data_IF_972885987201
#
_entry.id   IF_972885987201
#
_cell.length_a   1.000
_cell.length_b   1.000
_cell.length_c   1.000
_cell.angle_alpha   90.00
_cell.angle_beta   90.00
_cell.angle_gamma   90.00
#
_symmetry.space_group_name_H-M   'P 1'
#
loop_
_entity.id
_entity.type
_entity.pdbx_description
1 polymer ?
#
# COMPACT_ATOMS: atom_id res chain seq x y z
N UNK A 1 -21.59 -38.98 0.56
CA UNK A 1 -20.64 -38.12 0.74
C UNK A 1 -19.02 -37.82 -0.36
N UNK A 2 -18.42 -38.93 -0.57
CA UNK A 2 -17.47 -39.22 -1.87
C UNK A 2 -18.20 -38.88 -3.05
N UNK A 3 -19.17 -39.11 -3.45
CA UNK A 3 -19.85 -39.35 -4.88
C UNK A 3 -20.38 -37.92 -4.95
N UNK A 4 -21.28 -37.04 -3.61
CA UNK A 4 -21.42 -35.83 -3.74
C UNK A 4 -20.18 -34.98 -3.55
N UNK A 5 -18.95 -34.93 -3.30
CA UNK A 5 -17.99 -34.57 -3.68
C UNK A 5 -17.78 -34.46 -5.01
N UNK A 6 -17.67 -35.67 -5.63
CA UNK A 6 -17.67 -35.98 -6.97
C UNK A 6 -18.45 -35.31 -7.89
N UNK A 7 -19.75 -35.20 -7.63
CA UNK A 7 -20.77 -34.58 -8.73
C UNK A 7 -20.35 -32.85 -8.85
N UNK A 8 -19.93 -32.81 -7.93
CA UNK A 8 -19.49 -31.07 -7.63
C UNK A 8 -17.90 -30.53 -8.40
N UNK A 9 -17.35 -31.40 -8.90
CA UNK A 9 -15.82 -31.21 -9.24
C UNK A 9 -16.18 -30.03 -10.37
N UNK A 10 -16.82 -29.59 -11.00
CA UNK A 10 -16.78 -28.66 -11.84
C UNK A 10 -16.34 -27.22 -11.02
N UNK A 11 -16.87 -27.29 -10.18
CA UNK A 11 -16.10 -25.43 -9.26
C UNK A 11 -14.59 -26.10 -9.69
N UNK A 12 -13.93 -26.94 -9.91
CA UNK A 12 -12.60 -26.76 -10.07
C UNK A 12 -12.08 -26.30 -8.80
N UNK A 13 -12.51 -26.57 -6.95
CA UNK A 13 -11.70 -27.05 -6.51
C UNK A 13 -10.71 -28.27 -5.73
N UNK A 14 -9.49 -28.59 -5.34
CA UNK A 14 -9.08 -29.61 -4.80
C UNK A 14 -9.81 -30.90 -4.38
N UNK A 15 -10.23 -31.87 -4.46
CA UNK A 15 -11.11 -33.03 -4.00
C UNK A 15 -11.47 -32.77 -2.08
N UNK A 16 -10.47 -32.49 -1.56
CA UNK A 16 -10.43 -32.50 -0.03
C UNK A 16 -11.39 -31.52 0.25
N UNK A 17 -10.96 -30.05 -0.58
CA UNK A 17 -11.73 -28.98 -0.27
C UNK A 17 -13.56 -29.00 -1.24
N UNK A 18 -13.98 -30.04 -2.13
CA UNK A 18 -15.06 -30.49 -2.38
C UNK A 18 -15.98 -31.55 -1.01
N UNK A 19 -14.92 -31.99 -0.58
CA UNK A 19 -15.28 -33.00 0.66
C UNK A 19 -15.60 -32.04 1.93
N UNK A 20 -15.29 -31.26 1.81
CA UNK A 20 -15.21 -29.68 3.15
C UNK A 20 -16.99 -29.26 2.84
N UNK A 21 -16.85 -28.87 1.16
CA UNK A 21 -18.29 -28.38 0.90
C UNK A 21 -19.83 -29.34 0.98
N UNK A 22 -19.30 -30.53 1.16
CA UNK A 22 -20.36 -31.85 0.39
C UNK A 22 -20.81 -32.16 1.83
N UNK A 23 -19.97 -32.11 2.98
CA UNK A 23 -19.97 -32.31 4.27
C UNK A 23 -20.78 -30.74 5.22
N UNK A 24 -20.77 -29.74 4.85
CA UNK A 24 -21.14 -28.95 4.94
C UNK A 24 -22.98 -29.13 4.79
N UNK A 25 -22.89 -29.24 3.12
CA UNK A 25 -24.61 -29.12 2.74
C UNK A 25 -25.24 -30.59 3.43
N UNK A 26 -24.92 -31.35 3.59
CA UNK A 26 -25.08 -32.65 4.30
C UNK A 26 -25.26 -32.48 5.84
N UNK A 27 -24.83 -31.81 6.61
CA UNK A 27 -24.75 -31.15 8.07
C UNK A 27 -26.02 -29.84 7.88
N UNK A 28 -26.36 -29.35 7.12
CA UNK A 28 -27.38 -28.52 6.75
C UNK A 28 -28.62 -29.07 6.50
N UNK A 29 -28.56 -30.48 6.08
CA UNK A 29 -29.75 -31.67 6.02
C UNK A 29 -30.23 -31.06 4.53
N UNK A 30 -29.50 -30.36 3.68
CA UNK A 30 -29.54 -29.75 2.26
C UNK A 30 -28.30 -30.46 1.10
N UNK A 31 -28.43 -31.49 0.61
CA UNK A 31 -27.11 -31.79 0.11
C UNK A 31 -27.22 -31.88 -1.25
N UNK A 32 -28.36 -31.17 -1.94
CA UNK A 32 -28.33 -30.37 -3.34
C UNK A 32 -27.83 -28.97 -3.07
N UNK A 33 -27.31 -28.55 -2.01
CA UNK A 33 -26.34 -27.35 -2.26
C UNK A 33 -24.80 -27.05 -1.60
N UNK A 34 -25.00 -28.56 -2.04
CA UNK A 34 -23.24 -28.99 -2.33
C UNK A 34 -22.40 -27.69 -2.94
N UNK A 35 -23.27 -28.14 -4.15
CA UNK A 35 -22.46 -26.81 -5.32
C UNK A 35 -22.49 -25.47 -5.11
N UNK A 36 -23.66 -24.83 -4.44
CA UNK A 36 -23.40 -23.80 -3.79
C UNK A 36 -22.48 -23.20 -2.12
N UNK A 37 -22.24 -24.28 -1.72
CA UNK A 37 -21.10 -24.12 -0.45
C UNK A 37 -19.92 -24.87 -1.09
N UNK A 38 -19.52 -25.10 -2.46
CA UNK A 38 -18.37 -25.45 -3.19
C UNK A 38 -18.30 -24.01 -3.66
N UNK A 39 -18.73 -23.16 -4.07
CA UNK A 39 -18.70 -22.10 -5.08
C UNK A 39 -18.16 -20.89 -3.85
N UNK A 40 -19.34 -20.76 -2.56
CA UNK A 40 -19.51 -20.00 -1.27
C UNK A 40 -17.51 -20.47 -1.43
N UNK A 41 -16.99 -21.87 -0.93
CA UNK A 41 -15.63 -21.98 -0.61
C UNK A 41 -14.50 -21.01 -0.81
N UNK A 42 -14.81 -21.74 -2.20
CA UNK A 42 -14.00 -21.34 -3.65
C UNK A 42 -13.78 -19.53 -3.52
N UNK A 43 -14.88 -18.78 -3.17
CA UNK A 43 -15.24 -17.44 -3.09
C UNK A 43 -14.26 -17.22 -1.75
N UNK A 44 -14.02 -18.14 -0.60
CA UNK A 44 -13.62 -17.04 0.26
C UNK A 44 -11.97 -17.40 0.16
N UNK A 45 -11.44 -18.18 -0.82
CA UNK A 45 -9.90 -18.28 -1.39
C UNK A 45 -9.26 -17.10 -1.43
N UNK A 46 -8.42 -16.87 -1.98
CA UNK A 46 -7.90 -15.22 -2.04
C UNK A 46 -7.69 -15.65 -3.54
N UNK A 47 -8.31 -14.48 -4.23
CA UNK A 47 -8.67 -14.39 -5.82
C UNK A 47 -8.48 -13.11 -6.42
N UNK A 48 -8.98 -12.93 -7.61
CA UNK A 48 -9.01 -11.19 -8.04
C UNK A 48 -9.90 -10.98 -7.81
N UNK A 49 -10.14 -9.59 -7.86
CA UNK A 49 -11.16 -8.54 -7.63
C UNK A 49 -11.16 -7.38 -8.37
N UNK A 50 -12.71 -6.98 -9.27
CA UNK A 50 -12.74 -5.53 -9.83
C UNK A 50 -12.87 -4.32 -8.96
N UNK A 51 -11.71 -4.01 -8.96
CA UNK A 51 -12.11 -2.61 -8.05
C UNK A 51 -12.37 -1.38 -8.74
N UNK A 52 -14.28 -1.16 -8.87
CA UNK A 52 -15.13 0.12 -9.42
C UNK A 52 -15.47 0.88 -7.87
N UNK A 53 -14.86 1.14 -6.96
CA UNK A 53 -15.02 2.11 -6.22
C UNK A 53 -14.92 3.26 -5.96
N UNK A 54 -13.71 3.77 -6.86
CA UNK A 54 -12.97 4.96 -7.12
C UNK A 54 -11.66 5.20 -6.23
N UNK A 55 -11.62 4.21 -4.87
CA UNK A 55 -10.34 4.64 -4.06
C UNK A 55 -9.50 3.44 -4.72
N UNK A 56 -8.67 4.25 -5.75
CA UNK A 56 -7.18 3.50 -6.09
C UNK A 56 -6.24 2.67 -5.34
N UNK A 57 -5.80 3.08 -3.87
CA UNK A 57 -5.48 2.02 -3.28
C UNK A 57 -6.13 2.10 -2.01
N UNK A 58 -7.00 0.62 -2.50
CA UNK A 58 -8.33 0.03 -1.57
C UNK A 58 -7.79 -0.99 -0.56
N UNK A 59 -7.43 -0.20 0.65
CA UNK A 59 -6.97 -0.96 2.01
C UNK A 59 -7.23 -2.70 1.71
N UNK A 60 -8.93 -2.63 1.79
CA UNK A 60 -9.36 -4.03 1.73
C UNK A 60 -8.93 -4.99 0.33
N UNK A 61 -8.85 -4.43 -1.11
CA UNK A 61 -8.56 -5.04 -1.98
C UNK A 61 -6.93 -4.76 -2.19
N UNK A 62 -6.42 -4.90 -0.93
CA UNK A 62 -4.94 -5.20 -1.16
C UNK A 62 -3.82 -4.05 -1.66
N UNK A 63 -4.51 -2.61 -1.32
CA UNK A 63 -4.07 -1.45 -1.74
C UNK A 63 -2.91 -1.61 -3.40
N UNK A 64 -1.82 -1.37 -3.18
CA UNK A 64 -1.43 -0.68 -4.96
C UNK A 64 -1.06 -2.19 -5.54
N UNK A 65 -2.16 -2.50 -7.00
CA UNK A 65 -2.12 -3.78 -7.56
C UNK A 65 -0.41 -3.97 -7.89
N UNK A 66 0.00 -4.81 -8.29
CA UNK A 66 1.28 -5.20 -9.24
C UNK A 66 1.15 -5.11 -10.73
N UNK A 67 1.98 -4.99 -11.22
CA UNK A 67 1.98 -4.60 -12.91
C UNK A 67 1.88 -6.05 -13.11
N UNK A 68 1.59 -6.53 -14.33
CA UNK A 68 1.94 -8.23 -15.12
C UNK A 68 3.60 -8.23 -15.43
N UNK A 69 4.34 -7.12 -15.31
CA UNK A 69 5.83 -7.34 -15.61
C UNK A 69 6.54 -8.19 -14.31
N UNK A 70 5.32 -8.14 -12.89
CA UNK A 70 5.95 -8.86 -11.92
C UNK A 70 5.70 -10.76 -12.23
N UNK A 71 4.90 -11.04 -13.52
CA UNK A 71 4.51 -11.98 -14.20
C UNK A 71 5.95 -12.38 -14.82
N UNK A 72 6.63 -11.90 -15.18
CA UNK A 72 7.69 -11.93 -15.91
C UNK A 72 8.89 -11.70 -15.16
N UNK A 73 9.24 -11.96 -13.90
CA UNK A 73 9.86 -11.95 -13.12
C UNK A 73 11.41 -12.74 -13.22
N UNK A 74 12.68 -12.08 -12.84
CA UNK A 74 13.71 -12.62 -13.01
C UNK A 74 14.08 -14.08 -12.56
N UNK A 75 12.84 -14.37 -11.07
CA UNK A 75 13.00 -15.81 -11.08
C UNK A 75 12.25 -16.65 -11.87
N UNK A 76 11.62 -16.32 -12.77
CA UNK A 76 10.93 -17.38 -13.58
C UNK A 76 9.26 -17.84 -13.24
N UNK A 77 8.46 -17.23 -12.51
CA UNK A 77 7.40 -17.67 -11.85
C UNK A 77 6.18 -17.28 -12.94
N UNK A 78 7.00 -17.60 -14.12
CA UNK A 78 5.68 -17.18 -15.20
C UNK A 78 5.05 -18.04 -15.26
N UNK A 79 3.74 -17.98 -14.83
CA UNK A 79 2.42 -19.34 -15.12
C UNK A 79 2.81 -20.03 -15.53
N UNK A 80 3.37 -21.53 -16.00
CA UNK A 80 3.28 -22.41 -16.50
C UNK A 80 4.41 -22.75 -17.85
N UNK A 81 5.40 -22.24 -18.34
CA UNK A 81 6.09 -22.24 -19.23
C UNK A 81 7.46 -22.43 -19.56
N UNK A 82 8.45 -21.93 -18.60
CA UNK A 82 9.38 -21.46 -18.24
C UNK A 82 10.32 -22.58 -17.13
N UNK A 83 11.51 -22.44 -17.47
CA UNK A 83 12.44 -23.51 -16.40
C UNK A 83 12.06 -23.24 -15.28
N UNK A 84 12.44 -24.08 -13.95
CA UNK A 84 12.43 -22.84 -12.32
C UNK A 84 13.72 -22.56 -12.56
N UNK A 85 14.44 -21.47 -12.44
CA UNK A 85 15.32 -21.09 -11.44
C UNK A 85 15.88 -20.66 -10.08
N UNK A 86 16.59 -20.73 -9.85
CA UNK A 86 17.27 -20.27 -8.55
C UNK A 86 17.85 -18.76 -9.29
N UNK A 87 17.33 -17.71 -7.59
CA UNK A 87 17.73 -16.41 -7.69
C UNK A 87 19.63 -16.06 -7.04
N UNK A 88 19.77 -15.13 -7.35
CA UNK A 88 21.30 -14.62 -7.21
C UNK A 88 20.54 -13.86 -5.75
N UNK A 89 19.65 -13.79 -4.77
CA UNK A 89 19.37 -12.94 -3.93
C UNK A 89 20.22 -13.13 -2.51
N UNK A 90 20.85 -13.73 -2.20
CA UNK A 90 21.77 -14.14 -1.01
C UNK A 90 23.10 -14.61 -1.59
N UNK A 91 23.34 -14.08 -2.64
CA UNK A 91 25.03 -14.68 -3.61
C UNK A 91 25.59 -13.10 -4.59
N UNK A 92 26.88 -12.84 -3.96
CA UNK A 92 27.58 -11.89 -4.72
C UNK A 92 28.03 -12.71 -5.99
N UNK A 93 27.25 -12.99 -7.37
CA UNK A 93 28.14 -13.32 -8.59
C UNK A 93 29.53 -12.77 -8.65
N UNK A 94 30.25 -11.32 -8.04
CA UNK A 94 31.48 -10.89 -8.34
C UNK A 94 32.45 -11.65 -7.50
N UNK A 95 32.17 -11.74 -6.08
CA UNK A 95 33.21 -12.35 -4.99
C UNK A 95 32.97 -14.41 -5.35
N UNK A 96 31.99 -14.54 -5.82
CA UNK A 96 31.02 -15.78 -4.94
C UNK A 96 30.90 -15.94 -4.07
N UNK A 97 30.15 -15.56 -2.85
CA UNK A 97 30.20 -15.60 -1.97
C UNK A 97 29.06 -14.91 -1.32
N UNK A 98 28.95 -15.79 -0.09
CA UNK A 98 27.22 -14.94 0.34
C UNK A 98 27.29 -13.72 0.89
N UNK A 99 26.32 -13.22 -0.28
CA UNK A 99 25.85 -11.57 -0.06
C UNK A 99 24.73 -11.31 0.74
N UNK A 100 24.24 -9.68 1.18
CA UNK A 100 23.50 -9.20 2.00
C UNK A 100 22.07 -9.31 1.04
N UNK A 101 20.70 -9.82 1.74
CA UNK A 101 19.53 -10.31 1.08
C UNK A 101 18.94 -9.00 -0.19
N UNK A 102 19.35 -8.03 0.69
CA UNK A 102 18.24 -6.68 0.11
C UNK A 102 19.18 -5.78 -0.41
N UNK A 103 20.43 -5.84 -0.90
CA UNK A 103 21.24 -5.42 -1.67
C UNK A 103 20.82 -4.75 -2.73
N UNK A 104 20.00 -5.11 -3.79
CA UNK A 104 19.54 -5.09 -4.59
C UNK A 104 18.33 -3.99 -4.91
N UNK A 105 17.29 -4.16 -3.59
CA UNK A 105 16.75 -3.57 -3.50
C UNK A 105 16.72 -1.97 -3.17
N UNK A 106 18.23 -2.03 -1.82
CA UNK A 106 18.81 -0.90 -1.07
C UNK A 106 19.18 0.04 -1.98
N UNK A 107 20.13 -0.45 -3.07
CA UNK A 107 21.28 0.53 -3.99
C UNK A 107 19.84 1.06 -4.81
N UNK A 108 18.77 0.50 -5.34
CA UNK A 108 17.61 1.38 -5.75
C UNK A 108 17.24 2.42 -5.49
N UNK A 109 17.02 2.04 -4.09
CA UNK A 109 16.04 2.94 -2.98
C UNK A 109 16.90 4.20 -2.67
N UNK A 110 17.94 3.68 -2.47
CA UNK A 110 18.92 4.82 -2.26
C UNK A 110 19.03 5.43 -3.21
N UNK A 111 19.15 5.04 -5.10
CA UNK A 111 19.62 6.06 -5.36
C UNK A 111 18.38 6.95 -6.08
N UNK A 112 16.80 6.43 -5.79
CA UNK A 112 15.66 6.60 -5.82
C UNK A 112 15.41 7.89 -5.01
N UNK A 113 16.01 7.89 -4.01
CA UNK A 113 15.74 8.64 -2.68
C UNK A 113 16.40 9.52 -2.49
N UNK A 114 17.72 9.66 -3.22
CA UNK A 114 19.24 10.51 -3.08
C UNK A 114 19.51 9.95 -1.18
N UNK A 115 18.80 8.88 -0.89
CA UNK A 115 19.90 8.30 0.20
C UNK A 115 21.34 7.84 0.54
N UNK A 116 22.06 8.08 1.29
CA UNK A 116 23.05 7.53 1.29
C UNK A 116 23.30 5.66 1.55
N UNK A 117 21.88 4.95 2.16
CA UNK A 117 22.12 3.94 2.24
C UNK A 117 20.39 3.65 2.59
N UNK A 118 19.83 2.63 1.92
CA UNK A 118 18.33 1.96 2.80
C UNK A 118 17.93 0.96 2.77
N UNK A 119 17.51 0.27 2.94
CA UNK A 119 16.95 -0.93 4.09
C UNK A 119 15.46 -1.33 3.87
N UNK A 120 15.01 -2.37 3.73
CA UNK A 120 13.74 -2.92 3.29
C UNK A 120 13.41 -4.02 3.98
N UNK A 121 12.50 -3.59 5.04
CA UNK A 121 11.96 -4.95 5.66
C UNK A 121 10.12 -5.26 5.45
N UNK A 122 9.34 -5.97 6.26
CA UNK A 122 8.01 -6.15 6.18
C UNK A 122 7.02 -5.54 5.47
N UNK A 123 7.06 -4.04 6.52
CA UNK A 123 6.01 -2.65 6.12
C UNK A 123 6.39 -1.63 6.99
N UNK A 124 5.66 -0.84 7.26
CA UNK A 124 6.27 0.48 7.70
C UNK A 124 5.79 0.78 9.37
N UNK A 125 5.35 -0.13 9.49
CA UNK A 125 5.24 -0.05 10.86
C UNK A 125 6.49 -0.79 11.40
N UNK A 126 6.69 -2.13 10.32
CA UNK A 126 7.98 -2.84 11.38
C UNK A 126 9.52 -1.86 10.44
N UNK A 127 9.40 -0.62 9.88
CA UNK A 127 10.33 -0.02 9.64
C UNK A 127 10.39 1.01 10.90
N UNK A 128 9.43 1.49 11.27
CA UNK A 128 9.46 2.59 12.24
C UNK A 128 9.78 1.46 13.94
N UNK A 129 9.21 0.70 14.31
CA UNK A 129 9.60 -0.36 15.21
C UNK A 129 11.14 -0.79 15.55
N UNK A 130 11.62 -0.62 14.22
CA UNK A 130 13.14 -1.63 14.13
C UNK A 130 13.97 -0.32 14.33
N UNK A 131 13.77 0.88 13.46
CA UNK A 131 14.29 2.27 13.48
C UNK A 131 14.65 2.63 15.05
N UNK A 132 13.41 2.68 15.96
CA UNK A 132 12.57 3.12 17.65
C UNK A 132 13.96 2.12 18.69
N UNK A 133 13.96 0.72 18.44
CA UNK A 133 14.48 -0.46 19.18
C UNK A 133 15.86 -0.30 19.03
N UNK A 134 16.08 -0.21 17.52
CA UNK A 134 18.10 -0.04 16.92
C UNK A 134 18.92 1.58 17.78
N UNK A 135 17.63 2.51 17.68
CA UNK A 135 18.60 3.74 17.93
C UNK A 135 18.06 4.55 19.15
N UNK A 136 16.93 4.21 19.94
CA UNK A 136 16.35 5.05 20.93
C UNK A 136 16.34 3.97 22.04
N UNK A 137 16.19 3.18 22.15
CA UNK A 137 16.42 1.76 22.98
C UNK A 137 16.70 2.02 24.54
N UNK A 138 15.48 2.61 25.54
CA UNK A 138 15.91 2.90 26.81
C UNK A 138 16.35 4.43 26.82
N UNK A 139 16.16 5.05 25.94
CA UNK A 139 16.08 6.62 25.39
C UNK A 139 14.96 7.66 25.33
N UNK A 140 14.71 8.63 25.26
CA UNK A 140 13.89 9.64 25.07
C UNK A 140 13.58 9.57 23.25
N UNK A 141 12.49 9.51 22.88
CA UNK A 141 12.11 10.02 21.78
C UNK A 141 11.30 11.12 20.86
N UNK A 142 11.62 12.09 21.00
CA UNK A 142 10.90 13.98 21.34
C UNK A 142 9.61 13.75 19.92
N UNK A 143 8.29 13.52 19.96
CA UNK A 143 7.16 13.42 18.91
C UNK A 143 6.33 14.49 19.43
N UNK A 144 5.64 15.39 18.68
CA UNK A 144 4.46 16.07 18.42
C UNK A 144 3.51 15.33 18.99
N UNK A 145 2.25 15.98 19.88
CA UNK A 145 1.24 15.13 20.24
C UNK A 145 0.05 15.95 19.22
N UNK A 146 0.18 16.54 18.10
CA UNK A 146 0.13 16.26 16.63
C UNK A 146 -0.10 15.14 15.81
N UNK A 147 0.92 14.63 16.19
CA UNK A 147 1.57 13.74 15.58
C UNK A 147 1.43 12.17 15.87
N UNK A 148 0.39 12.12 17.52
CA UNK A 148 0.54 10.71 17.85
C UNK A 148 -0.68 9.97 17.54
N UNK A 149 -0.34 9.78 16.76
CA UNK A 149 -1.54 8.82 15.07
C UNK A 149 -1.52 7.68 15.57
N UNK A 150 -3.02 7.82 15.10
CA UNK A 150 -3.78 6.04 15.24
C UNK A 150 -3.60 5.86 13.92
N UNK A 151 -3.48 5.05 13.07
CA UNK A 151 -3.46 4.34 11.56
C UNK A 151 -3.95 2.83 11.23
N UNK A 152 -4.43 2.62 10.50
CA UNK A 152 -5.57 1.06 9.89
C UNK A 152 -4.79 0.36 10.31
N UNK A 153 -5.66 -0.43 11.43
CA UNK A 153 -5.44 -1.62 12.03
C UNK A 153 -4.73 -1.75 13.46
N UNK A 154 -5.22 -0.91 14.02
CA UNK A 154 -4.49 -0.79 15.45
C UNK A 154 -2.86 0.02 15.78
N UNK A 155 -2.31 0.14 14.43
CA UNK A 155 -0.78 1.08 14.81
C UNK A 155 -1.06 2.26 15.75
N UNK A 156 -0.91 2.34 16.62
CA UNK A 156 -0.72 3.73 17.52
C UNK A 156 0.95 3.94 17.55
N UNK A 157 1.42 5.20 17.37
CA UNK A 157 2.52 5.74 17.47
C UNK A 157 3.04 5.10 19.02
N UNK A 158 2.65 6.05 20.28
CA UNK A 158 2.55 5.78 21.41
C UNK A 158 2.88 3.64 21.53
N UNK A 159 2.49 3.31 21.33
CA UNK A 159 2.19 1.70 21.64
C UNK A 159 3.53 1.40 20.84
N UNK A 160 3.75 2.07 19.63
CA UNK A 160 4.56 0.89 18.90
C UNK A 160 6.06 1.75 19.75
N UNK A 161 6.16 2.83 20.41
CA UNK A 161 7.42 3.16 20.92
C UNK A 161 7.74 2.56 22.39
N UNK A 162 6.47 2.02 22.91
CA UNK A 162 6.30 1.53 24.40
C UNK A 162 7.30 -0.12 23.80
N UNK A 163 6.63 -1.00 22.81
CA UNK A 163 7.15 -1.99 22.07
C UNK A 163 8.38 -2.21 21.60
N UNK A 164 8.89 -0.77 21.56
CA UNK A 164 10.38 -0.48 21.20
C UNK A 164 11.56 -0.74 21.72
N UNK A 165 10.89 -0.56 23.12
CA UNK A 165 11.87 0.04 24.28
C UNK A 165 12.31 1.64 24.19
N UNK A 166 11.52 2.68 23.47
CA UNK A 166 11.77 4.04 23.00
C UNK A 166 10.70 4.67 24.41
N UNK A 167 11.27 5.69 24.82
CA UNK A 167 10.25 6.52 25.97
C UNK A 167 9.93 7.54 25.42
N UNK A 168 8.59 7.93 25.10
CA UNK A 168 7.91 8.71 24.80
C UNK A 168 8.14 10.21 25.37
N UNK A 169 8.38 11.45 24.73
CA UNK A 169 8.50 12.56 25.38
C UNK A 169 7.85 13.34 24.16
N UNK A 170 6.48 13.61 24.74
CA UNK A 170 5.51 14.78 23.95
C UNK A 170 5.94 15.92 24.12
N UNK A 171 6.00 17.14 23.07
CA UNK A 171 5.81 17.69 22.95
C UNK A 171 4.71 19.04 22.08
N UNK A 172 5.05 20.32 22.43
CA UNK A 172 4.32 20.77 21.56
C UNK A 172 2.51 20.58 22.43
N UNK A 173 1.71 21.21 21.35
CA UNK A 173 0.43 20.92 21.76
C UNK A 173 -0.22 19.99 20.58
N UNK A 174 -2.15 19.94 20.54
CA UNK A 174 -2.48 18.95 19.80
C UNK A 174 -2.59 19.67 18.10
N UNK A 175 -2.55 20.89 18.19
CA UNK A 175 -2.65 21.53 17.02
C UNK A 175 -1.67 22.73 16.80
N UNK A 176 -0.45 22.67 17.80
CA UNK A 176 0.25 23.62 17.20
C UNK A 176 1.99 23.21 18.04
N UNK A 177 2.55 22.76 17.28
CA UNK A 177 4.27 22.31 17.82
C UNK A 177 5.03 23.45 17.20
N UNK A 178 6.05 23.82 17.30
CA UNK A 178 7.20 24.46 17.31
C UNK A 178 8.62 23.94 17.27
N UNK A 179 9.64 24.24 16.43
CA UNK A 179 10.97 23.65 16.90
C UNK A 179 11.75 23.85 17.90
N UNK A 180 11.12 24.91 18.69
CA UNK A 180 11.40 25.54 20.33
C UNK A 180 11.02 24.27 21.10
N UNK A 181 9.98 23.63 21.00
CA UNK A 181 9.23 22.68 22.03
C UNK A 181 10.59 21.46 21.88
N UNK A 182 10.64 20.90 20.65
CA UNK A 182 11.36 19.82 20.65
C UNK A 182 12.82 20.21 20.85
N UNK A 183 13.87 21.65 20.83
CA UNK A 183 14.59 21.70 21.52
C UNK A 183 14.60 21.67 22.84
N UNK A 184 13.75 22.34 23.54
CA UNK A 184 13.46 22.51 24.94
C UNK A 184 13.45 20.74 25.56
N UNK A 185 13.05 19.83 25.03
CA UNK A 185 12.50 18.29 25.21
C UNK A 185 14.32 17.93 25.25
N UNK A 186 14.82 18.00 23.99
CA UNK A 186 16.36 17.74 23.80
C UNK A 186 17.08 18.59 24.87
N UNK A 187 16.99 19.42 25.32
CA UNK A 187 17.88 20.13 26.43
C UNK A 187 17.88 19.95 28.29
N UNK A 188 16.64 19.24 28.37
CA UNK A 188 16.35 18.56 29.75
C UNK A 188 16.50 16.58 29.58
N UNK A 189 15.87 16.33 28.55
CA UNK A 189 15.98 14.71 28.49
C UNK A 189 16.83 13.95 28.19
N UNK A 190 17.27 13.04 28.29
CA UNK A 190 17.92 11.88 26.96
C UNK A 190 17.36 11.64 25.95
N UNK A 191 17.22 12.75 24.99
CA UNK A 191 16.73 12.72 23.85
C UNK A 191 17.67 12.11 22.78
N UNK A 192 17.53 10.36 22.16
CA UNK A 192 17.78 9.76 21.30
C UNK A 192 17.85 10.37 20.25
N UNK A 193 16.44 10.58 19.24
CA UNK A 193 16.11 10.94 18.70
C UNK A 193 14.80 12.10 18.25
N UNK A 194 14.44 12.86 17.26
CA UNK A 194 13.36 13.50 17.27
C UNK A 194 12.52 13.12 15.91
N UNK A 195 10.90 12.32 16.15
CA UNK A 195 10.31 11.61 15.45
C UNK A 195 9.65 12.75 15.35
N UNK A 196 9.23 12.67 13.47
CA UNK A 196 8.35 13.56 12.64
C UNK A 196 7.22 12.83 11.87
N UNK A 197 6.15 12.52 12.30
CA UNK A 197 5.20 11.90 11.46
C UNK A 197 4.40 12.59 10.91
N UNK A 198 4.10 12.47 9.79
CA UNK A 198 3.46 12.72 8.50
C UNK A 198 1.88 12.39 8.82
N UNK A 199 0.68 13.43 9.14
CA UNK A 199 -0.44 12.64 9.03
C UNK A 199 -1.29 12.31 7.93
N UNK A 200 -0.09 10.99 7.57
CA UNK A 200 -0.93 10.40 6.37
C UNK A 200 -2.50 10.09 5.91
N UNK A 201 -3.54 9.67 7.14
CA UNK A 201 -4.81 9.32 7.37
C UNK A 201 -5.81 10.39 7.66
N UNK A 202 -5.27 11.75 7.92
CA UNK A 202 -6.54 12.58 8.37
C UNK A 202 -5.69 14.54 8.19
N UNK A 203 -6.25 15.44 8.26
CA UNK A 203 -5.91 16.61 8.45
C UNK A 203 -6.27 17.01 9.63
N UNK A 204 -5.23 18.33 10.23
CA UNK A 204 -5.64 19.19 10.96
C UNK A 204 -5.62 20.63 10.44
N UNK A 205 -7.06 21.49 10.74
CA UNK A 205 -7.23 22.58 9.66
C UNK A 205 -7.59 23.20 11.16
N UNK A 206 -7.32 24.28 10.61
CA UNK A 206 -7.74 25.53 11.44
C UNK A 206 -6.38 26.71 11.92
N UNK A 207 -6.31 26.69 13.55
CA UNK A 207 -4.95 27.54 13.98
C UNK A 207 -4.15 26.57 14.43
N UNK A 208 -3.37 26.01 13.43
CA UNK A 208 -2.18 24.62 13.39
C UNK A 208 -0.82 25.66 13.08
N UNK A 209 0.34 25.33 13.65
CA UNK A 209 1.37 24.94 13.04
C UNK A 209 2.37 23.85 13.32
N UNK A 210 3.23 23.44 12.85
CA UNK A 210 4.13 22.03 12.80
C UNK A 210 5.45 23.13 12.59
N UNK A 211 6.23 21.60 13.52
CA UNK A 211 7.81 22.32 13.07
C UNK A 211 8.47 21.23 11.63
N UNK A 212 9.17 22.16 10.71
CA UNK A 212 9.71 21.99 9.77
C UNK A 212 10.83 21.28 10.04
N UNK A 213 11.08 19.66 9.02
CA UNK A 213 12.28 18.76 9.19
C UNK A 213 13.71 19.45 8.86
N UNK A 214 13.42 21.01 8.23
CA UNK A 214 14.77 21.60 7.97
C UNK A 214 15.01 22.50 9.66
N UNK A 215 14.58 22.38 10.13
CA UNK A 215 14.26 23.52 11.64
C UNK A 215 14.68 22.55 13.07
N UNK A 216 13.81 21.37 12.88
CA UNK A 216 14.86 20.33 13.53
C UNK A 216 16.02 19.68 13.34
N UNK A 217 16.27 19.55 12.17
CA UNK A 217 17.86 19.05 11.98
C UNK A 217 18.76 20.35 12.45
N UNK A 218 18.41 21.56 12.86
CA UNK A 218 19.64 21.84 13.41
C UNK A 218 19.70 22.05 14.97
N UNK A 219 18.24 20.93 15.75
CA UNK A 219 18.64 20.62 16.74
C UNK A 219 19.70 19.99 17.66
N UNK A 220 20.01 18.99 16.94
CA UNK A 220 21.40 18.02 17.64
C UNK A 220 21.02 16.53 17.16
N UNK A 221 19.72 16.13 18.30
CA UNK A 221 19.44 14.75 17.91
C UNK A 221 19.22 14.27 16.29
N UNK A 222 19.27 13.25 15.92
CA UNK A 222 19.31 13.14 14.39
C UNK A 222 17.42 12.56 14.29
N UNK A 223 17.29 13.47 13.27
CA UNK A 223 15.54 13.60 12.60
C UNK A 223 15.39 12.18 12.39
N UNK A 224 14.26 11.21 12.48
CA UNK A 224 13.59 10.40 11.62
C UNK A 224 12.15 11.01 11.45
N UNK A 225 12.12 10.90 9.98
CA UNK A 225 10.44 11.90 9.21
C UNK A 225 9.68 10.20 8.85
N UNK A 226 9.06 10.02 9.71
CA UNK A 226 7.59 8.67 9.20
C UNK A 226 6.67 9.27 8.73
N UNK A 227 6.83 9.14 6.80
CA UNK A 227 6.14 9.81 5.71
C UNK A 227 4.98 8.92 5.57
N UNK A 228 4.73 7.19 5.82
CA UNK A 228 3.66 6.34 5.69
C UNK A 228 3.46 6.52 4.32
N UNK A 229 2.86 7.37 3.57
CA UNK A 229 2.62 7.71 2.18
C UNK A 229 3.62 6.88 1.08
N UNK A 230 4.42 6.87 1.15
CA UNK A 230 5.63 6.45 -0.09
C UNK A 230 5.87 7.22 -0.78
N UNK A 231 5.52 8.39 -1.38
CA UNK A 231 5.48 9.30 -2.22
C UNK A 231 7.36 9.73 -2.48
N UNK A 232 8.06 8.83 -3.37
CA UNK A 232 9.79 9.26 -3.62
C UNK A 232 10.41 10.47 -3.66
N UNK A 233 9.31 11.20 -4.73
CA UNK A 233 9.92 12.67 -5.64
C UNK A 233 8.75 13.44 -5.12
N UNK A 234 8.76 14.70 -4.86
CA UNK A 234 7.70 15.71 -4.52
C UNK A 234 7.75 16.41 -6.11
N UNK A 235 8.71 15.92 -7.32
CA UNK A 235 8.83 16.56 -8.54
C UNK A 235 8.04 15.18 -9.49
N UNK A 236 7.55 14.13 -9.18
CA UNK A 236 7.29 13.33 -9.95
C UNK A 236 8.13 12.93 -11.46
N UNK A 237 8.82 13.05 -11.58
CA UNK A 237 9.81 13.09 -12.57
C UNK A 237 9.59 11.89 -13.55
N UNK A 238 8.51 11.04 -13.07
CA UNK A 238 8.22 9.66 -13.72
C UNK A 238 6.54 10.50 -14.62
N UNK A 239 6.09 11.31 -13.95
CA UNK A 239 4.92 11.53 -14.80
C UNK A 239 5.12 12.90 -15.37
N UNK A 240 6.32 13.55 -15.58
CA UNK A 240 6.48 14.74 -15.97
C UNK A 240 6.12 16.10 -15.53
N UNK A 241 5.04 16.36 -14.67
CA UNK A 241 4.24 17.12 -14.24
C UNK A 241 3.70 16.74 -12.79
N UNK A 242 4.17 17.34 -11.98
CA UNK A 242 3.60 16.72 -10.59
C UNK A 242 1.79 16.87 -10.11
N UNK A 243 0.58 16.63 -10.35
CA UNK A 243 -0.64 16.47 -10.57
C UNK A 243 -1.04 17.47 -8.88
N UNK A 244 -1.68 18.25 -9.41
CA UNK A 244 -2.63 19.31 -8.02
C UNK A 244 -2.74 18.03 -6.82
N UNK A 245 -3.56 17.04 -7.24
CA UNK A 245 -4.08 15.98 -5.90
C UNK A 245 -2.94 16.10 -5.06
N UNK A 246 -1.62 16.30 -5.55
CA UNK A 246 -0.45 15.31 -4.62
C UNK A 246 -0.02 16.69 -3.70
N UNK A 247 -0.61 17.72 -3.82
CA UNK A 247 -0.29 18.99 -2.85
C UNK A 247 -0.19 18.95 -1.68
N UNK A 248 0.82 19.22 -0.91
CA UNK A 248 0.91 19.18 0.59
C UNK A 248 1.44 17.82 0.57
N UNK A 249 1.90 16.79 -0.03
CA UNK A 249 2.21 14.86 -0.20
C UNK A 249 4.12 15.65 0.35
N UNK A 250 4.58 14.97 1.20
CA UNK A 250 6.22 14.95 1.09
C UNK A 250 6.65 13.70 0.64
N UNK A 251 8.11 14.41 -0.22
CA UNK A 251 8.50 13.29 -0.77
C UNK A 251 9.92 12.73 -0.01
N UNK A 252 9.96 11.49 0.01
CA UNK A 252 11.27 11.12 0.70
C UNK A 252 12.49 11.86 0.19
N UNK A 253 12.72 12.65 -0.49
CA UNK A 253 13.62 12.66 -1.57
C UNK A 253 13.77 14.04 -0.91
N UNK A 254 13.26 14.84 -0.72
CA UNK A 254 12.72 16.31 -0.57
C UNK A 254 12.99 15.82 1.49
N UNK A 255 12.62 15.51 2.03
CA UNK A 255 12.50 15.31 3.17
C UNK A 255 14.18 14.38 3.79
N UNK A 256 14.74 14.16 2.97
CA UNK A 256 16.04 13.64 3.62
C UNK A 256 17.08 14.96 3.01
N UNK A 257 16.79 15.84 1.99
CA UNK A 257 16.91 16.80 1.71
C UNK A 257 17.15 18.42 2.45
N UNK A 258 15.79 18.05 3.06
CA UNK A 258 15.91 19.07 4.47
C UNK A 258 16.21 18.93 5.79
N UNK A 259 17.47 17.28 5.62
CA UNK A 259 18.02 17.11 6.22
C UNK A 259 17.74 16.52 7.75
N UNK A 260 16.34 15.32 7.30
CA UNK A 260 15.84 14.44 7.88
C UNK A 260 17.03 13.05 7.75
N UNK A 261 17.63 12.70 8.63
CA UNK A 261 18.84 11.82 8.99
C UNK A 261 18.23 10.25 8.77
N UNK A 262 17.00 9.57 8.87
CA UNK A 262 16.31 8.69 8.18
C UNK A 262 14.72 9.03 7.72
N UNK A 263 13.87 8.39 6.72
CA UNK A 263 12.60 8.48 6.45
C UNK A 263 12.40 6.90 6.60
N UNK A 264 10.88 6.94 6.70
CA UNK A 264 10.74 5.84 6.54
C UNK A 264 8.88 5.46 5.96
N UNK A 265 8.80 4.70 5.34
CA UNK A 265 7.45 4.99 4.42
C UNK A 265 6.78 3.25 3.84
N UNK A 266 6.10 3.59 3.20
CA UNK A 266 5.26 1.99 2.55
C UNK A 266 5.18 1.74 1.29
N UNK A 267 5.79 0.85 0.95
CA UNK A 267 5.87 0.24 -0.62
C UNK A 267 4.48 0.25 -1.27
N UNK A 268 3.67 0.03 -0.68
CA UNK A 268 1.93 -0.59 -1.31
C UNK A 268 1.07 0.52 -1.31
N UNK A 269 1.57 1.86 -1.11
CA UNK A 269 0.83 3.09 -1.34
C UNK A 269 0.97 4.11 -2.36
N UNK A 270 1.25 5.31 -2.36
CA UNK A 270 1.95 6.38 -3.12
C UNK A 270 3.39 5.36 -4.49
N UNK A 271 3.98 4.85 -3.58
CA UNK A 271 5.11 4.50 -4.31
C UNK A 271 4.72 3.17 -5.47
N UNK A 272 3.59 2.78 -5.44
CA UNK A 272 2.93 1.69 -6.33
C UNK A 272 3.53 0.05 -6.33
N UNK A 273 4.12 -0.31 -5.01
CA UNK A 273 4.84 -1.09 -5.11
C UNK A 273 3.85 -2.59 -4.24
N UNK A 274 5.15 -3.70 -3.88
CA UNK A 274 4.36 -4.44 -2.99
C UNK A 274 4.19 -3.97 -1.28
N UNK A 275 3.67 -4.63 -0.31
CA UNK A 275 3.87 -4.30 0.85
C UNK A 275 5.34 -4.19 1.37
N UNK A 276 5.95 -3.50 2.05
CA UNK A 276 7.34 -3.28 2.33
C UNK A 276 7.21 -1.89 3.05
N UNK A 277 8.32 -2.11 3.98
CA UNK A 277 8.16 -1.02 5.07
C UNK A 277 10.11 -0.08 4.64
N UNK A 278 10.52 0.55 4.10
CA UNK A 278 11.49 0.98 3.38
C UNK A 278 12.17 2.62 4.88
N UNK A 279 13.42 1.96 5.04
CA UNK A 279 14.34 2.94 5.25
C UNK A 279 15.12 3.32 4.85
N UNK A 280 15.43 4.87 4.25
CA UNK A 280 16.58 5.25 3.46
C UNK A 280 17.06 7.09 4.69
N UNK A 281 18.29 6.94 4.47
CA UNK A 281 18.89 7.79 5.11
C UNK A 281 20.93 7.63 5.16
N UNK A 282 20.95 8.09 6.47
CA UNK A 282 22.38 8.53 6.81
C UNK A 282 22.69 6.67 7.31
N UNK A 283 23.94 6.65 6.25
CA UNK A 283 24.37 5.09 6.45
C UNK A 283 24.84 4.29 7.49
N UNK A 284 25.28 5.12 8.32
CA UNK A 284 25.49 4.76 9.64
C UNK A 284 24.02 3.82 10.48
N UNK A 285 23.14 4.75 10.31
CA UNK A 285 22.37 4.59 11.49
C UNK A 285 21.38 3.33 10.13
N UNK A 286 21.22 3.79 8.99
CA UNK A 286 20.59 2.35 8.15
C UNK A 286 21.62 1.22 8.61
N UNK A 287 23.01 1.49 9.15
CA UNK A 287 23.22 0.06 9.37
C UNK A 287 23.29 -0.54 11.03
N UNK A 288 22.95 0.21 11.39
CA UNK A 288 22.52 0.25 12.86
C UNK A 288 21.13 -0.65 12.69
N UNK A 289 20.28 -0.07 12.11
CA UNK A 289 19.13 -1.15 11.88
C UNK A 289 19.13 -2.09 11.51
N UNK A 290 19.81 -2.65 10.01
CA UNK A 290 20.59 -3.68 9.61
C UNK A 290 21.06 -4.75 10.83
N UNK A 291 22.10 -4.11 11.46
CA UNK A 291 22.47 -5.13 12.55
C UNK A 291 21.53 -5.31 13.53
N UNK A 292 20.58 -4.66 13.93
CA UNK A 292 19.57 -5.40 14.83
C UNK A 292 19.22 -6.65 14.93
N UNK A 293 18.93 -7.31 15.71
CA UNK A 293 18.10 -8.63 16.23
C UNK A 293 16.86 -9.00 15.27
N UNK A 294 16.06 -7.57 15.42
CA UNK A 294 14.58 -7.65 15.12
C UNK A 294 14.27 -7.92 13.33
N UNK A 295 15.72 -7.32 12.65
CA UNK A 295 15.71 -7.32 11.58
C UNK A 295 15.63 -8.72 11.31
N UNK A 296 15.91 -10.02 11.82
CA UNK A 296 15.90 -11.08 11.43
C UNK A 296 14.47 -11.58 11.50
N UNK A 297 13.48 -11.04 11.87
CA UNK A 297 11.72 -11.18 12.14
C UNK A 297 11.03 -10.07 10.96
N UNK A 298 11.87 -8.90 10.73
CA UNK A 298 11.06 -8.10 9.78
C UNK A 298 11.55 -8.16 8.41
N UNK A 299 12.39 -9.50 7.81
CA UNK A 299 13.18 -10.15 6.53
C UNK A 299 12.24 -9.78 5.68
N UNK A 300 11.90 -8.88 4.97
CA UNK A 300 10.79 -9.68 3.15
C UNK A 300 11.33 -11.18 2.80
N UNK A 301 10.04 -11.67 1.96
CA UNK A 301 10.74 -12.60 0.92
C UNK A 301 11.09 -12.42 0.02
N UNK A 302 11.28 -12.65 -0.91
CA UNK A 302 11.89 -13.01 -2.50
C UNK A 302 11.30 -12.46 -3.28
N UNK A 303 10.14 -12.65 -3.24
CA UNK A 303 8.37 -12.14 -4.09
C UNK A 303 8.24 -10.64 -3.61
N UNK A 304 8.66 -10.08 -2.33
CA UNK A 304 8.50 -8.75 -2.04
C UNK A 304 10.12 -7.62 -2.68
N UNK A 305 11.10 -8.77 -2.94
CA UNK A 305 12.22 -7.77 -2.87
C UNK A 305 12.21 -7.68 -4.51
N UNK A 306 11.87 -8.85 -5.47
CA UNK A 306 12.10 -8.84 -7.17
C UNK A 306 10.40 -7.78 -7.30
N UNK A 307 9.52 -8.32 -7.02
CA UNK A 307 8.54 -6.62 -6.83
C UNK A 307 8.86 -5.82 -6.85
N UNK A 308 9.95 -4.71 -5.48
CA UNK A 308 10.72 -3.79 -5.24
C UNK A 308 11.51 -3.54 -6.44
N UNK A 309 11.95 -4.23 -6.88
CA UNK A 309 13.25 -4.24 -8.01
C UNK A 309 12.63 -3.45 -8.85
N UNK A 310 11.45 -4.47 -9.66
CA UNK A 310 11.12 -4.25 -10.64
C UNK A 310 10.08 -2.80 -10.71
N UNK A 311 9.61 -2.03 -9.71
CA UNK A 311 8.99 -1.02 -9.50
C UNK A 311 10.17 0.09 -9.31
N UNK A 312 10.78 0.21 -8.70
CA UNK A 312 12.28 0.58 -8.75
C UNK A 312 13.04 1.09 -10.51
N UNK A 313 12.53 0.13 -10.87
CA UNK A 313 13.40 0.19 -12.49
C UNK A 313 12.44 0.88 -13.13
N UNK A 314 11.24 0.94 -12.97
CA UNK A 314 10.00 1.57 -13.50
C UNK A 314 10.46 3.32 -13.05
N UNK A 315 10.44 3.71 -11.92
CA UNK A 315 10.88 4.60 -11.36
C UNK A 315 11.95 5.46 -12.01
N UNK A 316 13.53 4.57 -11.97
CA UNK A 316 14.89 4.76 -12.88
C UNK A 316 14.02 5.47 -14.28
N UNK A 317 13.47 3.98 -14.78
CA UNK A 317 13.09 4.77 -16.82
C UNK A 317 11.85 5.90 -16.59
N UNK A 318 11.79 6.29 -15.75
CA UNK A 318 10.63 7.29 -16.01
C UNK A 318 9.17 6.31 -16.60
N UNK A 319 9.31 5.33 -16.58
CA UNK A 319 7.86 4.52 -17.10
C UNK A 319 6.84 4.11 -16.15
N UNK A 320 6.06 4.99 -15.92
CA UNK A 320 4.46 5.37 -14.68
C UNK A 320 3.52 4.55 -15.35
N UNK A 321 3.66 4.30 -16.68
CA UNK A 321 2.71 2.82 -16.88
C UNK A 321 3.19 1.57 -16.41
N UNK A 322 4.09 1.34 -16.51
CA UNK A 322 4.75 0.32 -15.54
C UNK A 322 4.10 0.01 -14.06
N UNK A 323 3.66 1.12 -13.32
CA UNK A 323 3.14 1.02 -12.12
C UNK A 323 1.63 1.23 -12.17
N UNK A 324 0.98 0.29 -11.50
CA UNK A 324 -0.05 0.58 -11.81
C UNK A 324 -0.95 1.62 -11.21
N UNK A 325 -0.31 2.08 -9.80
CA UNK A 325 -1.16 3.30 -9.69
C UNK A 325 -0.80 4.28 -10.40
N UNK A 326 0.25 4.78 -10.81
CA UNK A 326 0.68 5.57 -11.52
C UNK A 326 -0.13 6.10 -12.86
N UNK A 327 -0.74 4.47 -13.76
CA UNK A 327 -1.31 4.32 -14.46
C UNK A 327 -2.80 4.75 -14.65
N UNK A 328 -3.18 4.13 -13.50
CA UNK A 328 -5.15 4.56 -12.80
C UNK A 328 -4.50 6.15 -12.96
N UNK A 329 -3.85 6.69 -11.66
CA UNK A 329 -3.98 8.07 -11.11
C UNK A 329 -4.31 9.14 -12.32
N UNK A 330 -3.32 8.86 -13.35
CA UNK A 330 -2.54 9.52 -14.84
C UNK A 330 -3.78 9.71 -15.85
N UNK A 331 -4.66 8.79 -15.80
CA UNK A 331 -5.66 8.32 -17.02
C UNK A 331 -6.52 9.74 -17.02
N UNK A 332 -6.37 10.46 -18.46
CA UNK A 332 -7.65 11.58 -18.71
C UNK A 332 -9.01 11.35 -17.97
N UNK A 333 -9.68 12.29 -17.61
CA UNK A 333 -11.15 11.82 -17.03
C UNK A 333 -12.09 12.24 -18.14
N UNK A 334 -11.92 12.61 -19.55
CA UNK A 334 -12.60 12.51 -21.01
C UNK A 334 -12.25 10.84 -21.16
N UNK A 335 -11.10 10.57 -21.32
CA UNK A 335 -11.20 9.18 -21.74
C UNK A 335 -11.93 7.88 -20.45
N UNK A 336 -12.18 8.29 -19.28
CA UNK A 336 -12.74 7.27 -18.48
C UNK A 336 -14.48 8.04 -19.09
N UNK A 337 -14.74 8.92 -19.49
CA UNK A 337 -16.58 9.19 -19.56
C UNK A 337 -16.76 8.75 -20.63
N UNK A 338 -15.62 8.40 -22.01
CA UNK A 338 -15.82 7.84 -23.50
C UNK A 338 -15.95 6.43 -22.70
N UNK A 339 -14.82 5.17 -21.57
CA UNK A 339 -16.03 4.12 -21.27
C UNK A 339 -16.78 3.88 -21.25
N UNK A 340 -17.35 4.93 -19.72
CA UNK A 340 -18.28 4.75 -19.15
C UNK A 340 -19.76 4.93 -20.09
N UNK A 341 -19.90 6.28 -21.36
CA UNK A 341 -20.98 5.49 -22.59
C UNK A 341 -20.65 4.05 -23.34
N UNK A 342 -19.08 3.94 -23.14
CA UNK A 342 -19.29 3.05 -24.49
C UNK A 342 -19.65 1.30 -23.38
N UNK A 343 -19.41 1.24 -22.17
CA UNK A 343 -19.80 0.22 -21.63
C UNK A 343 -21.36 -0.16 -21.98
N UNK A 344 -22.40 0.56 -22.77
CA UNK A 344 -24.05 0.74 -22.72
C UNK A 344 -24.62 0.28 -21.82
N UNK A 345 -24.60 0.36 -20.22
CA UNK A 345 -25.54 -0.31 -19.26
C UNK A 345 -24.97 1.09 -18.47
N UNK A 346 -26.35 1.07 -17.59
CA UNK A 346 -26.20 2.24 -16.51
C UNK A 346 -26.11 3.39 -17.32
N UNK A 347 -26.04 5.21 -16.03
CA UNK A 347 -26.17 5.70 -16.78
C UNK A 347 -24.67 6.79 -16.59
N UNK A 348 -23.91 7.08 -17.35
CA UNK A 348 -22.75 7.25 -17.72
C UNK A 348 -22.73 8.69 -16.31
N UNK A 349 -21.21 8.88 -15.39
CA UNK A 349 -21.58 9.93 -14.64
C UNK A 349 -20.13 10.23 -14.28
N UNK A 350 -20.11 11.64 -14.11
CA UNK A 350 -18.89 12.31 -13.69
C UNK A 350 -18.79 12.16 -11.85
N UNK A 351 -17.69 11.32 -11.74
CA UNK A 351 -17.24 11.41 -10.34
C UNK A 351 -15.84 11.60 -9.97
N UNK A 352 -15.94 11.45 -8.26
CA UNK A 352 -14.20 12.01 -7.48
C UNK A 352 -13.46 10.53 -7.62
N UNK A 353 -12.88 10.04 -7.58
CA UNK A 353 -11.64 8.98 -7.02
C UNK A 353 -11.02 9.55 -6.12
N UNK A 354 -10.17 8.97 -5.15
CA UNK A 354 -9.46 9.34 -4.27
C UNK A 354 -8.31 8.10 -4.01
N UNK A 355 -7.03 8.44 -3.81
CA UNK A 355 -5.84 7.88 -3.66
C UNK A 355 -6.08 6.65 -3.03
N UNK A 356 -6.80 6.83 -1.49
CA UNK A 356 -6.80 5.95 -1.03
C UNK A 356 -6.64 5.98 1.23
N UNK A 357 -6.72 4.75 1.61
CA UNK A 357 -6.74 5.49 2.90
C UNK A 357 -4.80 5.16 3.20
N UNK A 358 -4.89 5.88 4.30
CA UNK A 358 -2.90 6.12 4.72
C UNK A 358 -2.22 7.19 3.92
N UNK A 359 -3.19 8.08 2.82
CA UNK A 359 -2.38 9.21 1.68
C UNK A 359 -3.61 9.24 1.29
N UNK A 360 -2.84 11.26 1.34
CA UNK A 360 -3.38 12.07 0.72
C UNK A 360 -4.96 12.48 1.39
N UNK A 361 -4.94 12.95 2.70
CA UNK A 361 -6.52 12.66 3.16
C UNK A 361 -7.40 13.86 2.55
N UNK A 362 -8.54 13.89 2.22
CA UNK A 362 -9.35 14.63 1.64
C UNK A 362 -8.91 15.31 0.11
N UNK A 363 -8.09 14.50 -0.41
CA UNK A 363 -7.75 15.51 -2.25
C UNK A 363 -8.29 13.97 -2.87
N UNK A 364 -9.53 15.06 -3.98
CA UNK A 364 -9.99 14.11 -4.87
C UNK A 364 -9.39 13.91 -6.36
N UNK A 365 -9.64 13.24 -6.95
CA UNK A 365 -8.91 12.76 -8.39
C UNK A 365 -10.28 12.55 -9.32
N UNK A 366 -10.40 13.58 -10.35
CA UNK A 366 -11.02 13.60 -11.22
C UNK A 366 -11.42 12.44 -11.85
N UNK A 367 -12.82 11.84 -12.38
CA UNK A 367 -13.32 10.24 -12.34
C UNK A 367 -14.16 10.44 -13.23
N UNK A 368 -14.46 9.46 -13.79
CA UNK A 368 -16.00 9.43 -14.62
C UNK A 368 -16.28 7.28 -14.46
N UNK A 369 -17.79 7.11 -14.48
CA UNK A 369 -17.88 6.10 -14.62
C UNK A 369 -19.19 6.02 -14.99
N UNK A 370 -19.90 5.31 -14.29
CA UNK A 370 -21.41 4.52 -14.47
C UNK A 370 -22.38 5.21 -13.09
N UNK A 371 -23.55 5.35 -12.53
CA UNK A 371 -24.40 5.27 -12.17
C UNK A 371 -25.67 3.85 -11.86
N UNK A 372 -26.24 3.14 -11.19
CA UNK A 372 -27.18 2.30 -11.15
C UNK A 372 -28.22 3.20 -10.17
N UNK A 373 -29.56 2.98 -9.83
CA UNK A 373 -30.43 3.25 -9.14
C UNK A 373 -30.78 2.10 -8.17
N UNK A 374 -30.55 2.43 -6.94
CA UNK A 374 -30.61 1.45 -6.10
C UNK A 374 -29.30 0.26 -5.58
N UNK A 375 -29.17 -0.18 -4.42
CA UNK A 375 -27.69 -1.09 -4.14
C UNK A 375 -28.24 -2.09 -4.62
N UNK A 376 -27.08 -2.24 -6.01
CA UNK A 376 -26.76 -3.59 -6.45
C UNK A 376 -25.15 -4.19 -5.88
N UNK A 377 -24.47 -3.51 -4.99
CA UNK A 377 -23.43 -4.09 -4.50
C UNK A 377 -23.00 -5.43 -4.08
N UNK A 378 -24.25 -6.18 -3.67
CA UNK A 378 -24.42 -7.49 -3.12
C UNK A 378 -24.68 -8.31 -4.55
N UNK A 379 -24.99 -7.87 -5.34
CA UNK A 379 -25.69 -8.63 -6.67
C UNK A 379 -23.65 -8.60 -7.86
N UNK A 380 -23.13 -7.43 -7.70
CA UNK A 380 -22.16 -7.08 -8.19
C UNK A 380 -21.01 -7.59 -7.53
N UNK A 381 -20.92 -8.02 -6.34
CA UNK A 381 -19.99 -9.16 -5.67
C UNK A 381 -20.33 -10.43 -5.85
N UNK A 382 -21.51 -10.97 -6.07
CA UNK A 382 -22.03 -12.38 -6.45
C UNK A 382 -21.27 -12.58 -8.04
N UNK A 383 -21.21 -11.87 -8.58
CA UNK A 383 -20.10 -11.81 -10.07
C UNK A 383 -18.70 -12.74 -9.96
N UNK A 384 -18.45 -13.12 -11.00
CA UNK A 384 -16.83 -13.66 -11.38
C UNK A 384 -16.13 -13.40 -12.65
N UNK A 385 -15.21 -12.55 -12.15
CA UNK A 385 -14.58 -12.42 -10.59
C UNK A 385 -15.64 -11.19 -10.62
N UNK A 386 -15.71 -10.87 -8.88
CA UNK A 386 -16.37 -9.94 -8.37
C UNK A 386 -15.77 -8.61 -8.30
N UNK A 387 -17.26 -7.84 -9.24
CA UNK A 387 -17.30 -5.92 -8.93
C UNK A 387 -17.33 -5.53 -7.81
N UNK A 388 -16.44 -4.97 -7.10
CA UNK A 388 -16.81 -4.05 -6.01
C UNK A 388 -16.58 -2.32 -6.13
N UNK A 389 -17.95 -2.35 -5.95
CA UNK A 389 -18.39 -0.84 -6.36
C UNK A 389 -18.98 -0.27 -5.04
N UNK A 390 -19.19 1.26 -5.22
CA UNK A 390 -19.63 1.56 -3.84
C UNK A 390 -20.86 2.37 -3.79
N UNK A 391 -22.04 2.15 -2.94
CA UNK A 391 -22.88 2.77 -3.00
C UNK A 391 -23.43 3.92 -1.97
N UNK A 392 -23.99 5.14 -2.58
CA UNK A 392 -24.38 6.27 -1.84
C UNK A 392 -25.63 5.90 -2.11
N UNK A 393 -26.14 6.31 -0.57
CA UNK A 393 -27.99 6.59 -0.49
C UNK A 393 -28.30 5.55 -1.29
N UNK A 394 -28.90 5.67 -2.37
CA UNK A 394 -30.08 4.66 -2.93
C UNK A 394 -29.35 4.55 -4.68
N UNK A 395 -28.17 4.76 -4.79
CA UNK A 395 -27.25 4.76 -5.84
C UNK A 395 -25.74 4.33 -5.88
N UNK A 396 -25.52 2.76 -6.70
CA UNK A 396 -24.57 2.34 -7.32
C UNK A 396 -23.97 3.18 -7.91
N UNK A 397 -22.43 3.08 -7.62
CA UNK A 397 -21.59 4.03 -8.20
C UNK A 397 -20.63 2.91 -8.59
N UNK A 398 -20.25 2.88 -9.64
CA UNK A 398 -19.48 1.88 -10.80
C UNK A 398 -18.34 2.91 -10.73
N UNK A 399 -16.88 3.12 -10.53
CA UNK A 399 -15.84 4.49 -10.63
C UNK A 399 -14.90 3.37 -11.91
N UNK A 400 -14.89 4.34 -13.28
CA UNK A 400 -13.49 3.25 -13.78
C UNK A 400 -12.02 3.46 -13.55
N UNK A 401 -11.98 4.30 -12.78
CA UNK A 401 -10.23 4.68 -12.86
C UNK A 401 -9.79 3.84 -12.51
N UNK A 402 -9.91 3.06 -11.07
CA UNK A 402 -9.40 1.98 -10.69
C UNK A 402 -9.67 0.64 -11.50
N UNK A 403 -10.57 0.40 -12.91
CA UNK A 403 -10.81 -0.79 -13.63
C UNK A 403 -9.52 -0.82 -14.93
N UNK A 404 -9.07 -1.76 -14.86
CA UNK A 404 -8.49 -2.09 -16.02
C UNK A 404 -9.63 -1.57 -17.60
N UNK A 405 -9.18 -0.87 -18.50
CA UNK A 405 -9.98 -1.33 -19.92
C UNK A 405 -9.95 -2.65 -20.39
N UNK A 406 -8.85 -3.88 -20.00
CA UNK A 406 -9.66 -5.26 -20.72
C UNK A 406 -10.62 -5.58 -19.48
N UNK A 407 -10.77 -4.84 -18.51
CA UNK A 407 -12.12 -5.74 -17.53
C UNK A 407 -13.43 -4.99 -17.60
N UNK A 408 -13.63 -4.20 -18.68
CA UNK A 408 -14.95 -3.48 -19.15
C UNK A 408 -16.05 -3.97 -19.54
N UNK A 409 -15.67 -5.24 -20.64
CA UNK A 409 -16.61 -6.03 -20.77
C UNK A 409 -17.39 -6.98 -19.60
N UNK A 410 -16.28 -7.50 -19.05
CA UNK A 410 -16.76 -7.72 -17.09
C UNK A 410 -17.55 -7.43 -16.56
N UNK A 411 -17.17 -6.14 -16.24
CA UNK A 411 -17.92 -5.07 -15.59
C UNK A 411 -19.46 -4.78 -16.19
N UNK A 412 -19.82 -4.55 -17.39
CA UNK A 412 -21.17 -4.50 -18.54
C UNK A 412 -21.73 -5.88 -18.13
N UNK A 413 -20.95 -7.10 -18.26
CA UNK A 413 -22.18 -8.32 -18.22
C UNK A 413 -22.25 -7.79 -16.64
N UNK A 414 -21.07 -8.03 -15.53
CA UNK A 414 -21.67 -7.73 -14.12
C UNK A 414 -23.34 -6.66 -13.57
N UNK A 415 -22.98 -5.97 -14.02
CA UNK A 415 -24.50 -4.67 -14.11
C UNK A 415 -25.08 -5.14 -14.95
N UNK A 416 -25.22 -6.24 -16.09
CA UNK A 416 -26.79 -6.52 -16.46
C UNK A 416 -27.33 -7.27 -16.16
N UNK A 417 -26.35 -8.45 -15.22
CA UNK A 417 -26.68 -9.62 -14.77
C UNK A 417 -27.18 -8.81 -13.36
N UNK A 418 -26.69 -7.59 -12.82
CA UNK A 418 -27.60 -6.82 -11.19
C UNK A 418 -28.57 -6.95 -11.46
N UNK A 419 -28.50 -6.00 -12.41
CA UNK A 419 -30.09 -5.65 -12.63
C UNK A 419 -30.97 -6.54 -13.43
N UNK A 420 -30.95 -7.57 -13.71
CA UNK A 420 -31.55 -8.64 -14.36
C UNK A 420 -32.13 -9.18 -12.67
N UNK A 421 -31.68 -9.48 -11.99
CA UNK A 421 -31.94 -9.88 -10.57
C UNK A 421 -32.93 -9.04 -9.79
N UNK A 422 -33.33 -7.83 -10.15
CA UNK A 422 -34.43 -6.70 -9.64
C UNK A 422 -35.54 -6.95 -9.61
N UNK A 423 -35.72 -7.67 -11.48
CA UNK A 423 -37.29 -7.74 -11.64
C UNK A 423 -37.58 -9.70 -11.25
#
# INVERSE_FOLDING_TARGET
MNDLALSIAEVGLPHPLLVIAARAAIAAGDPDSAADQAQLLRRSLLGPAINATGVLLHTNLGRAPLGNQHSRAPLGLEAGSGPVRFSNLEFDLASGRRGSRATHASLLLATLTGAEAALVVNNCAAAVTLVLAALARDRGVAVSRGELVEIGGGFRVPEVMEQSGARLVEVGTTNRTRAADYRAAAERDDVALLLKVHPSNYRITGFTAEAAVADLAKIGPPVVSDLGSGLLDERCPWLGTRPDWLAGEPGARQTLAAGAALVTFSGDKLMGGPQAGIICGKAHLVAACAAHPLMRAFRPGSLVLDALQSVAMAYLSRDADAIPFWRMARVPVTELAERAEALGVGRPTRTTAIAGGGSLPGQEIPSAGIELDGDHAAALRAHDPPVIARVNEQTTVIDLRAVDPADDTIVAAAVRQALDQQI
#
